data_IF_465878245912
#
_entry.id   IF_465878245912
#
_cell.length_a   1.000
_cell.length_b   1.000
_cell.length_c   1.000
_cell.angle_alpha   90.00
_cell.angle_beta   90.00
_cell.angle_gamma   90.00
#
_symmetry.space_group_name_H-M   'P 1'
#
loop_
_entity.id
_entity.type
_entity.pdbx_description
1 polymer ?
#
# COMPACT_ATOMS: atom_id res chain seq x y z
N UNK A 1 22.11 -32.57 0.29
CA UNK A 1 22.56 -33.28 1.37
C UNK A 1 21.04 -33.58 2.29
N UNK A 2 20.03 -32.59 2.65
CA UNK A 2 18.65 -33.00 3.03
C UNK A 2 18.11 -33.36 2.45
N UNK A 3 17.89 -33.90 1.59
CA UNK A 3 17.53 -35.23 0.56
C UNK A 3 17.50 -36.33 1.31
N UNK A 4 18.85 -36.50 0.98
CA UNK A 4 19.66 -37.72 1.41
C UNK A 4 19.83 -38.21 3.42
N UNK A 5 19.45 -37.05 4.10
CA UNK A 5 19.10 -37.06 5.42
C UNK A 5 18.25 -37.33 6.01
N UNK A 6 17.06 -37.26 5.24
CA UNK A 6 15.55 -37.04 5.60
C UNK A 6 15.41 -36.11 6.18
N UNK A 7 16.11 -35.05 6.28
CA UNK A 7 15.71 -33.60 6.59
C UNK A 7 14.80 -32.80 6.48
N UNK A 8 13.51 -32.72 6.76
CA UNK A 8 12.57 -31.59 6.08
C UNK A 8 12.46 -30.31 7.15
N UNK A 9 12.39 -29.05 6.27
CA UNK A 9 11.82 -28.12 7.57
C UNK A 9 10.42 -28.29 7.71
N UNK A 10 9.97 -28.22 8.84
CA UNK A 10 8.55 -28.24 9.85
C UNK A 10 8.20 -26.78 9.32
N UNK A 11 8.78 -25.53 8.65
CA UNK A 11 8.54 -24.09 8.77
C UNK A 11 7.77 -23.70 7.27
N UNK A 12 7.73 -25.07 6.74
CA UNK A 12 7.14 -24.84 4.84
C UNK A 12 5.76 -24.93 4.93
N UNK A 13 4.95 -24.30 5.18
CA UNK A 13 3.79 -23.93 5.23
C UNK A 13 3.36 -23.94 3.60
N UNK A 14 2.95 -24.56 3.12
CA UNK A 14 2.44 -25.00 1.80
C UNK A 14 1.93 -23.65 1.15
N UNK A 15 2.75 -22.49 0.38
CA UNK A 15 1.94 -21.62 -0.50
C UNK A 15 0.38 -21.98 -1.02
N UNK A 16 -0.53 -21.04 -0.92
CA UNK A 16 -1.60 -21.45 -1.66
C UNK A 16 -0.86 -21.21 -3.60
N UNK A 17 -1.16 -21.90 -4.35
CA UNK A 17 -1.22 -22.10 -5.72
C UNK A 17 -2.24 -21.10 -6.19
N UNK A 18 -1.94 -19.94 -6.63
CA UNK A 18 -2.99 -19.41 -6.89
C UNK A 18 -3.95 -20.27 -8.06
N UNK A 19 -5.47 -20.21 -8.19
CA UNK A 19 -6.10 -20.78 -8.76
C UNK A 19 -6.35 -20.11 -10.21
N UNK A 20 -7.21 -20.74 -11.01
CA UNK A 20 -7.40 -20.00 -12.38
C UNK A 20 -8.17 -18.98 -12.08
N UNK A 21 -8.83 -18.20 -11.13
CA UNK A 21 -9.51 -17.35 -10.84
C UNK A 21 -8.19 -16.06 -10.29
N UNK A 22 -7.57 -16.20 -10.81
CA UNK A 22 -6.19 -15.19 -10.27
C UNK A 22 -5.40 -14.90 -11.07
N UNK A 23 -5.42 -13.47 -11.50
CA UNK A 23 -4.72 -13.09 -12.77
C UNK A 23 -3.42 -12.26 -12.34
N UNK A 24 -2.67 -12.72 -12.88
CA UNK A 24 -1.10 -11.81 -13.13
C UNK A 24 -1.40 -10.58 -13.87
N UNK A 25 -0.49 -9.19 -13.62
CA UNK A 25 -0.47 -8.29 -14.68
C UNK A 25 0.98 -8.42 -14.50
N UNK A 26 1.93 -7.97 -15.84
CA UNK A 26 2.92 -7.70 -16.16
C UNK A 26 3.78 -6.32 -14.88
N UNK A 27 4.97 -6.38 -14.67
CA UNK A 27 5.77 -4.55 -14.13
C UNK A 27 5.05 -3.77 -15.17
N UNK A 28 4.78 -2.94 -14.61
CA UNK A 28 4.84 -1.34 -15.50
C UNK A 28 5.30 -0.28 -15.14
N UNK A 29 6.03 -0.44 -13.53
CA UNK A 29 6.80 0.52 -13.28
C UNK A 29 8.19 -0.13 -13.62
N UNK A 30 8.67 0.20 -14.83
CA UNK A 30 10.18 0.42 -15.14
C UNK A 30 11.07 1.54 -14.61
N UNK A 31 10.36 2.79 -14.41
CA UNK A 31 10.57 3.67 -13.31
C UNK A 31 9.61 4.43 -12.43
N UNK A 32 10.33 5.35 -11.59
CA UNK A 32 9.56 5.81 -10.31
C UNK A 32 9.44 7.54 -10.76
N UNK A 33 9.63 7.67 -11.55
CA UNK A 33 9.49 9.14 -12.10
C UNK A 33 7.66 9.43 -12.49
N UNK A 34 7.60 10.51 -11.99
CA UNK A 34 5.89 10.99 -12.33
C UNK A 34 5.84 12.61 -12.96
N UNK A 35 5.04 12.83 -13.57
CA UNK A 35 4.71 14.15 -14.08
C UNK A 35 3.94 14.96 -13.28
N UNK A 36 2.70 14.51 -12.89
CA UNK A 36 1.35 14.50 -11.95
C UNK A 36 1.11 13.27 -11.09
N UNK A 37 0.07 13.68 -10.08
CA UNK A 37 -0.67 13.42 -9.25
C UNK A 37 -1.34 12.51 -9.83
N UNK A 38 -1.56 11.01 -8.98
CA UNK A 38 -2.00 10.01 -9.59
C UNK A 38 -1.67 9.16 -11.00
N UNK A 39 -0.79 10.05 -11.07
CA UNK A 39 -0.18 9.20 -12.38
C UNK A 39 0.38 7.68 -12.16
N UNK A 40 1.03 7.19 -11.41
CA UNK A 40 1.48 5.91 -10.22
C UNK A 40 1.24 5.78 -9.21
N UNK A 41 0.23 4.62 -8.97
CA UNK A 41 0.53 5.03 -7.04
C UNK A 41 0.83 3.62 -6.50
N UNK A 42 1.30 3.06 -5.47
CA UNK A 42 1.65 2.25 -4.94
C UNK A 42 0.68 1.64 -4.23
N UNK A 43 0.27 0.25 -3.93
CA UNK A 43 -0.18 -0.68 -2.72
C UNK A 43 0.37 -1.50 -1.84
N UNK A 44 -0.10 -1.54 -1.22
CA UNK A 44 0.56 -2.47 -0.14
C UNK A 44 -0.28 -2.86 1.21
N UNK A 45 -0.17 -3.90 1.48
CA UNK A 45 -0.51 -4.04 2.98
C UNK A 45 0.00 -4.39 4.51
N UNK A 46 0.18 -3.40 5.15
CA UNK A 46 1.36 -3.70 6.39
C UNK A 46 0.96 -3.98 7.69
N UNK A 47 1.13 -4.95 8.27
CA UNK A 47 0.71 -5.49 9.46
C UNK A 47 1.62 -4.42 10.60
N UNK A 48 0.48 -3.98 11.85
CA UNK A 48 0.63 -3.61 13.06
C UNK A 48 0.67 -3.96 13.75
N UNK A 49 1.25 -3.91 14.94
CA UNK A 49 0.81 -4.71 16.24
C UNK A 49 0.45 -3.83 17.14
N UNK A 50 -0.27 -4.14 18.08
CA UNK A 50 -0.89 -3.61 18.88
C UNK A 50 -1.60 -4.41 20.04
N UNK A 51 -1.51 -3.67 21.82
CA UNK A 51 -1.58 -4.62 22.99
C UNK A 51 -2.98 -5.61 22.97
N UNK A 52 -4.07 -4.89 21.42
CA UNK A 52 -4.89 -5.62 21.31
C UNK A 52 -5.53 -7.18 20.49
N UNK A 53 -4.08 -6.84 19.79
CA UNK A 53 -3.64 -7.66 19.19
C UNK A 53 -2.80 -7.14 17.54
N UNK A 54 -3.32 -7.61 15.84
CA UNK A 54 -2.66 -7.16 15.06
C UNK A 54 -3.90 -6.54 14.02
N UNK A 55 -3.29 -5.69 13.30
CA UNK A 55 -4.34 -4.77 12.26
C UNK A 55 -3.62 -4.61 11.27
N UNK A 56 -4.25 -5.19 9.74
CA UNK A 56 -3.61 -5.29 8.90
C UNK A 56 -4.44 -3.48 8.05
N UNK A 57 -3.30 -2.87 7.96
CA UNK A 57 -3.63 -1.87 7.28
C UNK A 57 -2.97 -1.30 5.38
N UNK A 58 -3.92 -1.66 4.78
CA UNK A 58 -3.91 -1.46 3.64
C UNK A 58 -4.17 0.24 3.07
N UNK A 59 -3.15 0.52 2.37
CA UNK A 59 -2.97 1.77 2.12
C UNK A 59 -2.27 2.14 0.56
N UNK A 60 -2.53 2.82 0.00
CA UNK A 60 -2.59 4.14 -1.37
C UNK A 60 -1.90 4.59 -1.45
N UNK A 61 -0.64 5.11 -2.22
CA UNK A 61 0.38 5.85 -1.97
C UNK A 61 0.38 6.48 -3.45
N UNK A 62 0.52 7.94 -3.27
CA UNK A 62 0.96 8.56 -4.70
C UNK A 62 2.51 8.58 -4.86
N UNK A 63 3.29 8.22 -6.08
CA UNK A 63 4.24 8.05 -6.12
C UNK A 63 5.14 9.31 -6.75
N UNK A 64 3.99 10.51 -6.71
CA UNK A 64 4.84 11.95 -7.60
C UNK A 64 5.06 12.83 -6.12
N UNK A 65 4.48 12.90 -4.95
CA UNK A 65 4.79 13.40 -3.62
C UNK A 65 3.96 12.66 -2.72
N UNK A 66 4.46 11.03 -2.25
CA UNK A 66 4.00 10.35 -1.30
C UNK A 66 2.94 10.73 -0.49
N UNK A 67 2.32 11.08 -0.85
CA UNK A 67 0.39 11.45 0.06
C UNK A 67 -0.20 10.49 -0.06
N UNK A 68 -0.19 10.15 1.10
CA UNK A 68 -1.19 8.48 1.32
C UNK A 68 -2.84 9.32 1.27
N UNK A 69 -3.01 8.68 -0.34
CA UNK A 69 -4.18 9.32 -0.90
C UNK A 69 -5.42 8.55 -0.19
N UNK A 70 -5.58 7.48 -0.04
CA UNK A 70 -6.49 6.18 0.62
C UNK A 70 -5.76 5.37 1.56
N UNK A 71 -6.56 4.73 2.51
CA UNK A 71 -6.31 3.32 3.35
C UNK A 71 -7.50 2.93 3.96
N UNK A 72 -7.16 1.36 4.60
CA UNK A 72 -8.49 0.84 5.29
C UNK A 72 -7.48 0.36 6.24
N UNK A 73 -7.55 0.70 7.82
CA UNK A 73 -7.06 -0.62 8.58
C UNK A 73 -8.43 -1.24 9.23
N UNK A 74 -7.89 -2.68 9.91
CA UNK A 74 -8.93 -3.66 10.26
C UNK A 74 -8.00 -4.59 11.25
N UNK A 75 -8.56 -4.80 12.41
CA UNK A 75 -8.31 -6.13 13.06
C UNK A 75 -8.06 -7.03 12.77
N UNK A 76 -6.75 -7.87 12.76
CA UNK A 76 -6.26 -9.25 11.87
C UNK A 76 -6.39 -9.92 12.51
N UNK A 77 -7.43 -10.94 12.90
CA UNK A 77 -7.62 -12.13 13.94
C UNK A 77 -6.78 -13.39 13.19
N UNK A 78 -6.89 -13.76 12.01
CA UNK A 78 -6.78 -14.78 11.52
C UNK A 78 -5.90 -14.39 10.02
N UNK A 79 -5.47 -13.68 9.18
CA UNK A 79 -4.86 -12.97 8.01
C UNK A 79 -5.58 -11.93 7.52
N UNK A 80 -4.83 -11.44 6.24
CA UNK A 80 -5.48 -10.10 5.81
C UNK A 80 -6.85 -10.23 5.04
N UNK A 81 -7.62 -9.13 5.23
CA UNK A 81 -9.43 -9.18 5.05
C UNK A 81 -9.06 -8.38 3.59
N UNK A 82 -10.01 -9.84 2.73
CA UNK A 82 -10.90 -8.78 1.51
C UNK A 82 -11.24 -7.59 2.00
N UNK A 83 -11.88 -7.28 2.51
CA UNK A 83 -12.77 -6.40 2.96
C UNK A 83 -11.86 -5.28 3.11
N UNK A 84 -10.82 -5.01 3.80
CA UNK A 84 -9.55 -4.40 3.94
C UNK A 84 -8.95 -3.54 2.67
N UNK A 85 -8.74 -4.67 1.37
CA UNK A 85 -8.25 -4.08 0.50
C UNK A 85 -9.47 -3.21 -0.44
N UNK A 86 -10.46 -4.14 -0.39
CA UNK A 86 -12.10 -3.69 -1.07
C UNK A 86 -12.20 -2.19 -0.54
N UNK A 87 -11.87 -1.75 0.58
CA UNK A 87 -12.43 -0.39 1.21
C UNK A 87 -11.31 0.71 0.91
N UNK A 88 -10.12 0.13 0.74
CA UNK A 88 -9.33 1.15 0.86
C UNK A 88 -9.05 1.20 -0.66
N UNK A 89 -9.50 0.16 -2.22
CA UNK A 89 -9.29 0.42 -3.57
C UNK A 89 -10.47 1.48 -3.95
N UNK A 90 -12.01 1.00 -3.29
CA UNK A 90 -12.78 2.33 -3.14
C UNK A 90 -12.65 3.89 -2.85
N UNK A 91 -12.07 4.16 -1.84
CA UNK A 91 -11.73 4.80 -1.33
C UNK A 91 -10.61 5.77 -2.07
N UNK A 92 -9.77 5.10 -2.73
CA UNK A 92 -9.13 5.53 -3.61
C UNK A 92 -9.51 6.08 -5.40
N UNK A 93 -10.45 5.31 -5.51
CA UNK A 93 -11.14 5.73 -6.88
C UNK A 93 -12.02 6.94 -6.29
N UNK A 94 -12.66 7.23 -4.87
CA UNK A 94 -13.65 8.19 -4.52
C UNK A 94 -12.93 9.57 -4.54
N UNK A 95 -11.63 9.36 -4.12
CA UNK A 95 -10.67 10.46 -3.69
C UNK A 95 -9.89 11.05 -5.12
N UNK A 96 -9.72 10.02 -5.89
CA UNK A 96 -9.44 10.21 -7.65
C UNK A 96 -10.63 10.91 -8.67
N UNK A 97 -11.71 10.22 -7.98
CA UNK A 97 -12.62 11.06 -8.67
C UNK A 97 -13.05 12.52 -8.46
N UNK A 98 -12.76 13.08 -6.86
CA UNK A 98 -12.57 14.30 -6.49
C UNK A 98 -12.26 15.00 -6.26
N UNK A 99 -10.72 14.99 -6.91
CA UNK A 99 -9.87 15.32 -7.56
C UNK A 99 -9.94 15.59 -8.75
N UNK A 100 -10.94 15.49 -9.58
CA UNK A 100 -10.88 15.51 -11.12
C UNK A 100 -9.85 14.68 -12.02
N UNK A 101 -9.22 13.68 -11.48
CA UNK A 101 -8.23 12.70 -11.94
C UNK A 101 -9.30 11.43 -12.84
N UNK A 102 -10.37 11.25 -13.08
CA UNK A 102 -10.43 9.93 -12.94
C UNK A 102 -10.58 9.58 -14.44
N UNK A 103 -10.97 10.73 -15.38
CA UNK A 103 -10.49 10.15 -16.99
C UNK A 103 -9.03 10.14 -17.32
N UNK A 104 -8.04 10.25 -16.60
CA UNK A 104 -6.76 10.35 -16.59
C UNK A 104 -6.41 8.55 -16.23
N UNK A 105 -5.41 8.68 -17.37
CA UNK A 105 -4.62 7.15 -16.60
C UNK A 105 -3.87 7.16 -15.65
N UNK A 106 -4.27 6.08 -14.45
CA UNK A 106 -3.20 5.54 -13.47
C UNK A 106 -2.61 4.28 -13.67
N UNK A 107 -1.60 4.08 -13.26
CA UNK A 107 -0.73 2.81 -12.97
C UNK A 107 -1.06 2.60 -11.51
N UNK A 108 -1.88 1.46 -11.41
CA UNK A 108 -1.83 0.95 -9.76
C UNK A 108 -0.66 -0.36 -9.57
N UNK A 109 0.25 -0.02 -8.72
CA UNK A 109 1.35 -1.49 -8.35
C UNK A 109 0.48 -2.03 -7.40
N UNK A 110 1.17 -3.27 -7.10
CA UNK A 110 1.27 -4.07 -6.01
C UNK A 110 1.92 -5.06 -5.93
N UNK A 111 2.07 -5.98 -4.64
CA UNK A 111 2.35 -7.01 -4.56
C UNK A 111 2.00 -8.17 -5.44
N UNK A 112 2.64 -9.65 -5.54
CA UNK A 112 1.08 -10.67 -6.21
C UNK A 112 0.62 -11.56 -5.20
N UNK A 113 -0.04 -10.43 -3.88
CA UNK A 113 -1.04 -11.13 -2.94
C UNK A 113 -1.99 -11.86 -3.56
N UNK A 114 -2.36 -12.73 -2.92
CA UNK A 114 -3.71 -13.61 -3.18
C UNK A 114 -5.05 -12.34 -3.60
N UNK A 115 -5.57 -11.54 -3.05
CA UNK A 115 -6.39 -10.83 -2.82
C UNK A 115 -6.24 -9.49 -3.70
N UNK A 116 -4.59 -9.37 -3.95
CA UNK A 116 -5.04 -8.64 -5.66
C UNK A 116 -4.50 -8.80 -6.94
N UNK A 117 -4.63 -10.13 -6.88
CA UNK A 117 -4.80 -11.27 -8.20
C UNK A 117 -5.79 -11.54 -8.56
N UNK A 118 -6.86 -11.73 -7.45
CA UNK A 118 -8.22 -12.11 -7.67
C UNK A 118 -9.05 -11.10 -9.05
N UNK A 119 -9.83 -11.93 -9.48
CA UNK A 119 -10.76 -11.38 -10.14
C UNK A 119 -11.62 -10.57 -9.61
N UNK A 120 -12.15 -10.27 -8.36
CA UNK A 120 -12.82 -9.47 -7.79
C UNK A 120 -12.44 -8.60 -7.30
N UNK A 121 -11.29 -8.10 -6.90
CA UNK A 121 -10.28 -7.10 -6.77
C UNK A 121 -10.39 -6.51 -8.17
N UNK A 122 -9.81 -6.99 -9.26
CA UNK A 122 -9.69 -6.08 -10.35
C UNK A 122 -10.68 -5.83 -11.04
N UNK A 123 -11.66 -6.42 -10.95
CA UNK A 123 -13.05 -5.62 -11.26
C UNK A 123 -13.76 -4.62 -10.97
N UNK A 124 -13.13 -3.87 -9.50
CA UNK A 124 -12.96 -2.82 -9.30
C UNK A 124 -12.91 -1.61 -10.21
N UNK A 125 -11.85 -1.98 -10.78
CA UNK A 125 -10.88 -1.24 -11.84
C UNK A 125 -11.74 -0.87 -13.21
N UNK A 126 -12.20 0.21 -13.17
CA UNK A 126 -12.11 1.06 -15.01
C UNK A 126 -10.81 0.48 -15.68
N UNK A 127 -11.29 1.11 -17.02
CA UNK A 127 -9.97 1.21 -18.32
C UNK A 127 -8.59 2.20 -17.90
N UNK A 128 -9.38 3.24 -17.34
CA UNK A 128 -8.82 4.36 -16.73
C UNK A 128 -7.22 3.76 -15.67
N UNK A 129 -7.23 2.67 -14.84
CA UNK A 129 -6.74 2.16 -14.24
C UNK A 129 -5.61 0.58 -14.75
N UNK A 130 -4.62 1.01 -15.06
CA UNK A 130 -3.42 0.19 -15.71
C UNK A 130 -3.14 -0.95 -14.47
N UNK A 131 -3.37 -2.31 -14.08
CA UNK A 131 -2.80 -2.84 -12.71
C UNK A 131 -1.68 -3.24 -13.41
N UNK A 132 -0.60 -3.22 -12.37
CA UNK A 132 0.72 -3.50 -12.89
C UNK A 132 1.52 -4.48 -11.35
N UNK A 133 2.26 -5.59 -11.02
CA UNK A 133 2.51 -6.27 -10.03
C UNK A 133 4.01 -6.15 -9.97
N UNK A 134 4.73 -6.30 -8.41
CA UNK A 134 6.06 -6.74 -8.53
C UNK A 134 6.46 -8.19 -9.04
N UNK A 135 7.12 -8.73 -9.45
CA UNK A 135 7.79 -9.81 -9.72
C UNK A 135 7.79 -10.82 -8.77
N UNK A 136 8.43 -11.79 -8.76
CA UNK A 136 7.74 -13.05 -7.33
C UNK A 136 9.43 -12.66 -6.52
N UNK A 137 9.70 -12.56 -5.40
CA UNK A 137 10.62 -12.13 -4.28
C UNK A 137 11.64 -11.48 -4.68
N UNK A 138 11.51 -9.96 -5.73
CA UNK A 138 11.64 -8.88 -6.25
C UNK A 138 11.60 -7.65 -5.28
N UNK A 139 12.36 -7.48 -4.39
CA UNK A 139 11.55 -6.29 -3.75
C UNK A 139 11.90 -4.71 -4.11
N UNK A 140 13.27 -5.01 -4.85
CA UNK A 140 13.62 -3.48 -5.82
C UNK A 140 12.43 -3.30 -7.00
N UNK A 141 11.57 -4.18 -7.25
CA UNK A 141 10.23 -3.79 -8.06
C UNK A 141 9.31 -3.34 -6.93
N UNK A 142 9.53 -2.99 -5.98
CA UNK A 142 8.22 -1.82 -5.09
C UNK A 142 9.27 -0.87 -4.08
N UNK A 143 10.42 -0.52 -4.11
CA UNK A 143 11.44 -0.08 -3.24
C UNK A 143 10.51 0.98 -2.27
N UNK A 144 9.64 1.78 -2.98
CA UNK A 144 9.28 3.02 -2.60
C UNK A 144 8.43 2.90 -0.86
N UNK A 145 7.22 2.20 -1.27
CA UNK A 145 6.37 1.57 -0.31
C UNK A 145 7.12 0.77 1.09
N UNK A 146 7.77 -0.21 0.20
CA UNK A 146 8.75 -0.81 0.96
C UNK A 146 9.57 0.09 2.15
N UNK A 147 10.25 0.84 1.28
CA UNK A 147 11.04 2.23 2.37
C UNK A 147 9.92 2.92 3.84
N UNK A 148 9.32 3.10 2.82
CA UNK A 148 7.65 4.23 3.76
C UNK A 148 7.14 3.48 4.89
N UNK A 149 6.87 2.31 4.66
CA UNK A 149 6.13 1.27 5.48
C UNK A 149 7.14 0.91 6.25
N UNK A 150 8.35 0.70 5.98
CA UNK A 150 9.70 1.01 7.40
C UNK A 150 9.50 2.72 8.39
N UNK A 151 9.75 3.55 7.81
CA UNK A 151 9.28 4.72 8.08
C UNK A 151 8.06 4.88 9.05
N UNK A 152 6.93 4.65 8.74
CA UNK A 152 5.43 4.43 8.94
C UNK A 152 5.42 4.10 10.04
N UNK A 153 5.80 2.36 10.62
CA UNK A 153 5.76 1.40 11.59
C UNK A 153 6.59 1.88 12.27
N UNK A 154 8.08 2.69 12.30
CA UNK A 154 8.88 3.14 13.62
C UNK A 154 8.49 4.75 14.15
N UNK A 155 7.65 5.31 13.10
CA UNK A 155 6.88 6.64 13.58
C UNK A 155 5.95 6.30 14.45
N UNK A 156 5.16 5.64 14.06
CA UNK A 156 3.82 4.95 14.90
C UNK A 156 4.15 4.49 16.13
N UNK A 157 5.56 3.64 16.20
CA UNK A 157 5.65 3.09 17.02
C UNK A 157 6.15 4.30 18.37
N UNK A 158 7.26 4.54 17.96
CA UNK A 158 8.11 6.13 18.78
C UNK A 158 7.61 6.91 18.83
N UNK A 159 6.84 7.49 17.78
CA UNK A 159 6.13 9.06 18.18
C UNK A 159 4.27 8.99 18.75
N UNK A 160 4.18 8.00 17.69
CA UNK A 160 2.75 8.10 18.33
C UNK A 160 2.37 6.86 19.52
N UNK A 161 3.03 5.94 19.95
CA UNK A 161 2.70 4.96 20.99
C UNK A 161 1.59 4.35 20.44
N UNK A 162 1.99 3.71 19.42
CA UNK A 162 0.29 3.08 18.59
C UNK A 162 0.22 2.03 19.49
N UNK A 163 1.24 0.92 19.86
CA UNK A 163 1.30 -0.08 20.37
C UNK A 163 0.18 -0.20 21.92
N UNK A 164 0.60 0.83 22.35
CA UNK A 164 -0.10 1.57 23.82
C UNK A 164 -1.80 2.13 23.85
N UNK A 165 -1.82 2.67 22.32
CA UNK A 165 -2.58 3.31 22.42
C UNK A 165 -4.23 2.75 22.99
N UNK A 166 -4.77 3.86 23.34
CA UNK A 166 -6.52 3.04 23.92
C UNK A 166 -7.69 3.28 22.33
N UNK A 167 -6.87 3.86 21.41
CA UNK A 167 -8.14 3.97 20.26
C UNK A 167 -6.91 3.61 19.01
N UNK A 168 -6.42 2.78 18.46
CA UNK A 168 -5.40 3.12 17.81
C UNK A 168 -6.08 3.21 16.06
N UNK A 169 -7.03 3.59 15.94
CA UNK A 169 -7.79 3.81 14.73
C UNK A 169 -7.63 5.05 14.41
N UNK A 170 -7.97 6.01 15.84
CA UNK A 170 -7.27 7.42 16.06
C UNK A 170 -5.98 7.75 15.58
N UNK A 171 -5.33 6.87 16.16
CA UNK A 171 -3.82 7.21 16.37
C UNK A 171 -3.28 7.19 14.44
N UNK A 172 -3.98 6.22 13.77
CA UNK A 172 -3.85 6.36 11.97
C UNK A 172 -4.60 7.38 11.61
N UNK A 173 -5.46 7.61 11.85
CA UNK A 173 -6.29 8.74 11.29
C UNK A 173 -5.13 10.17 11.68
N UNK A 174 -4.56 10.55 12.72
CA UNK A 174 -3.67 11.38 12.80
C UNK A 174 -2.78 11.36 12.13
N UNK A 175 -2.30 10.13 12.28
CA UNK A 175 -0.60 9.85 11.67
C UNK A 175 -1.00 10.50 10.54
N UNK A 176 -1.99 10.16 9.18
CA UNK A 176 -1.97 9.92 8.36
C UNK A 176 -2.30 11.97 7.24
N UNK A 177 -2.89 12.07 8.66
CA UNK A 177 -3.04 13.48 8.66
C UNK A 177 -1.85 14.63 8.96
N UNK A 178 -0.93 13.97 9.47
CA UNK A 178 -0.16 14.38 9.86
C UNK A 178 1.44 14.18 9.16
N UNK A 179 1.19 12.72 8.52
CA UNK A 179 1.94 12.24 7.55
C UNK A 179 1.74 13.44 6.00
N UNK A 180 0.63 13.47 5.44
CA UNK A 180 0.69 14.26 4.29
C UNK A 180 0.20 15.92 4.44
N UNK A 181 0.48 16.15 5.94
CA UNK A 181 0.20 18.20 6.07
C UNK A 181 1.38 18.47 6.93
N UNK A 182 2.33 17.89 7.44
CA UNK A 182 3.60 18.08 8.28
C UNK A 182 4.53 17.42 8.15
N UNK A 183 4.72 16.21 7.80
CA UNK A 183 5.99 15.92 7.27
C UNK A 183 6.64 16.12 6.52
N UNK A 184 8.37 16.60 6.78
CA UNK A 184 8.79 16.82 6.09
C UNK A 184 9.27 15.67 5.43
N UNK A 185 9.66 15.71 3.77
CA UNK A 185 10.19 14.96 3.08
C UNK A 185 11.59 15.00 2.47
N UNK A 186 12.84 14.22 2.50
CA UNK A 186 13.88 15.13 1.85
C UNK A 186 14.05 14.63 0.47
N UNK A 187 13.24 13.79 -0.38
CA UNK A 187 13.02 13.45 -1.84
C UNK A 187 12.16 14.58 -1.86
N UNK A 188 11.17 15.55 -1.37
CA UNK A 188 10.37 16.15 -1.80
C UNK A 188 10.86 17.90 -1.58
N UNK A 189 12.21 17.74 -1.50
CA UNK A 189 13.02 18.79 -0.72
C UNK A 189 12.22 19.78 0.42
N UNK A 190 12.27 19.29 1.40
CA UNK A 190 11.84 19.48 3.25
C UNK A 190 10.77 20.12 2.89
N UNK A 191 9.48 19.88 2.05
CA UNK A 191 8.64 19.95 1.90
C UNK A 191 7.28 18.47 2.35
N UNK A 192 5.91 18.99 2.85
CA UNK A 192 5.00 17.93 2.83
C UNK A 192 4.56 17.45 1.46
N UNK A 193 4.16 16.22 1.34
CA UNK A 193 3.40 15.61 0.65
C UNK A 193 2.71 16.96 -0.13
N UNK A 194 1.75 17.33 0.35
CA UNK A 194 0.40 18.57 0.14
C UNK A 194 1.77 19.67 0.09
N UNK A 195 2.24 20.26 0.35
CA UNK A 195 3.15 21.72 -0.09
C UNK A 195 4.03 21.29 -1.12
N UNK A 196 4.89 19.84 -1.46
CA UNK A 196 5.20 19.76 -2.78
C UNK A 196 4.08 19.91 -4.19
N UNK A 197 2.67 19.04 -3.47
CA UNK A 197 2.14 18.89 -4.66
C UNK A 197 1.49 20.42 -4.95
N UNK A 198 1.16 21.05 -4.08
CA UNK A 198 0.47 22.05 -4.00
C UNK A 198 1.05 23.63 -4.75
N UNK A 199 2.32 23.56 -4.47
CA UNK A 199 3.57 24.23 -5.06
C UNK A 199 3.81 24.12 -6.36
N UNK A 200 3.30 23.19 -7.05
CA UNK A 200 3.71 22.40 -8.58
C UNK A 200 1.94 23.29 -8.92
N UNK A 201 1.46 23.32 -8.37
CA UNK A 201 0.04 23.98 -8.99
C UNK A 201 -1.14 22.70 -9.18
N UNK A 202 -0.95 21.81 -8.66
CA UNK A 202 -2.21 20.93 -8.42
C UNK A 202 -2.93 20.37 -7.54
N UNK A 203 -4.02 20.07 -7.10
CA UNK A 203 -4.95 19.87 -5.59
C UNK A 203 -4.85 18.74 -5.46
#
# INVERSE_FOLDING_TARGET
CCKILGIRSKARIKRHKAGKEHEIFSNLLHDFHTSRPFEKVCTDTTILTHKSGKYDWNLYIDLFDHTIISYDIRGSNYGASPLNHYTAAKNFLDEKQKRGYMNLDTIVHSDQGAIYTSRGFNSLFNHTIKRSMSRIATPTDNPIIESLNGWIKDELKYDYNFYHSDNPLEIIKKYVDYFNNERLAYSLKYKTPIQYRTELGFR
#
